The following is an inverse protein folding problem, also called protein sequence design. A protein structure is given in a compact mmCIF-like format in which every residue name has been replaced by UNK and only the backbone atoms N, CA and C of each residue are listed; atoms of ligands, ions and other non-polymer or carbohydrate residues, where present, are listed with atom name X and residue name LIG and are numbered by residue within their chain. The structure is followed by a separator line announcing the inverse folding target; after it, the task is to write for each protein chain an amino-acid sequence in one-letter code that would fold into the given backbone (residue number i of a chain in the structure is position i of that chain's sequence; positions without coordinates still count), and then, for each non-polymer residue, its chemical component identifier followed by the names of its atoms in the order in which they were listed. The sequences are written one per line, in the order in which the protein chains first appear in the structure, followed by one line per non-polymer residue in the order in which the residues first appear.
data_IF_023407319111
#
_entry.id   IF_023407319111
#
_cell.length_a   1.000
_cell.length_b   1.000
_cell.length_c   1.000
_cell.angle_alpha   90.00
_cell.angle_beta   90.00
_cell.angle_gamma   90.00
#
_symmetry.space_group_name_H-M   'P 1'
#
loop_
_entity.id
_entity.type
_entity.pdbx_description
1 polymer ?
#
# COMPACT_ATOMS: atom_id res chain seq x y z
N UNK A 1 5.69 -44.44 13.27
CA UNK A 1 5.47 -45.37 13.97
C UNK A 1 5.00 -46.38 13.11
N UNK A 2 5.86 -47.72 13.50
CA UNK A 2 5.19 -48.60 12.26
C UNK A 2 4.86 -50.27 13.54
N UNK A 3 4.26 -50.71 12.98
CA UNK A 3 3.20 -51.89 14.02
C UNK A 3 4.45 -52.54 14.49
N UNK A 4 5.59 -52.58 14.12
CA UNK A 4 6.96 -53.67 14.51
C UNK A 4 7.76 -52.99 15.29
N UNK A 5 7.32 -51.78 16.03
CA UNK A 5 8.44 -50.70 16.58
C UNK A 5 7.19 -50.43 17.67
N UNK A 6 5.89 -50.60 17.88
CA UNK A 6 4.92 -50.66 18.69
C UNK A 6 5.31 -51.97 19.70
N UNK A 7 5.51 -53.08 18.58
CA UNK A 7 5.65 -54.64 19.37
C UNK A 7 6.82 -54.20 20.44
N UNK A 8 8.31 -53.53 19.67
CA UNK A 8 9.13 -53.42 20.45
C UNK A 8 9.18 -53.10 21.54
N UNK A 9 8.23 -51.78 21.68
CA UNK A 9 8.39 -50.94 22.71
C UNK A 9 7.47 -51.57 23.69
N UNK A 10 6.49 -52.51 23.34
CA UNK A 10 5.61 -52.96 24.09
C UNK A 10 6.67 -54.28 25.09
N UNK A 11 7.26 -54.77 24.05
CA UNK A 11 8.21 -56.04 24.96
C UNK A 11 9.33 -55.42 25.49
N UNK A 12 9.86 -54.38 25.43
CA UNK A 12 10.91 -53.59 26.54
C UNK A 12 9.89 -53.55 27.94
N UNK A 13 8.85 -53.29 27.60
CA UNK A 13 7.68 -53.05 29.12
C UNK A 13 7.18 -52.08 29.35
N UNK A 14 6.73 -51.86 30.23
CA UNK A 14 5.44 -50.54 31.07
C UNK A 14 6.46 -49.19 30.95
N UNK A 15 7.78 -49.08 31.35
CA UNK A 15 8.58 -47.85 31.57
C UNK A 15 8.69 -47.12 29.84
N UNK A 16 8.47 -47.87 28.86
CA UNK A 16 8.97 -47.96 27.26
C UNK A 16 7.50 -47.34 26.98
N UNK A 17 6.67 -48.14 27.08
CA UNK A 17 5.58 -47.15 27.01
C UNK A 17 4.96 -46.34 27.44
N UNK A 18 5.09 -46.23 28.80
CA UNK A 18 5.08 -44.85 29.44
C UNK A 18 5.85 -43.64 28.50
N UNK A 19 7.04 -43.83 28.47
CA UNK A 19 7.98 -42.44 27.80
C UNK A 19 7.65 -42.32 26.26
N UNK A 20 6.99 -43.59 26.02
CA UNK A 20 6.37 -43.39 24.18
C UNK A 20 5.46 -41.98 24.61
N UNK A 21 4.11 -42.83 25.11
CA UNK A 21 2.98 -42.16 25.60
C UNK A 21 3.23 -40.45 25.65
N UNK A 22 4.31 -40.12 26.72
CA UNK A 22 4.42 -39.00 27.54
C UNK A 22 5.27 -38.17 25.93
N UNK A 23 5.91 -38.55 25.13
CA UNK A 23 6.40 -38.19 24.21
C UNK A 23 5.78 -37.95 22.86
N UNK A 24 4.81 -38.72 22.82
CA UNK A 24 3.57 -38.82 22.00
C UNK A 24 2.37 -37.01 22.51
N UNK A 25 2.41 -37.58 23.61
CA UNK A 25 1.23 -36.08 24.31
C UNK A 25 2.47 -35.13 24.11
N UNK A 26 3.46 -34.81 24.27
CA UNK A 26 4.27 -33.49 24.26
C UNK A 26 4.22 -33.11 23.12
N UNK A 27 4.70 -33.97 21.62
CA UNK A 27 4.38 -33.52 20.55
C UNK A 27 2.84 -32.81 20.06
N UNK A 28 2.10 -33.68 20.72
CA UNK A 28 0.39 -33.03 20.42
C UNK A 28 0.07 -32.25 20.75
N UNK A 29 0.38 -31.50 21.97
CA UNK A 29 0.76 -30.37 22.84
C UNK A 29 1.12 -28.75 22.17
N UNK A 30 2.34 -29.45 21.57
CA UNK A 30 3.17 -28.34 20.49
C UNK A 30 2.06 -28.41 19.33
N UNK A 31 2.38 -28.77 19.16
CA UNK A 31 1.53 -29.62 17.28
C UNK A 31 0.39 -28.50 17.74
N UNK A 32 -0.53 -28.51 18.33
CA UNK A 32 -1.59 -27.76 19.04
C UNK A 32 -1.09 -26.73 19.38
N UNK A 33 -0.44 -25.85 19.93
CA UNK A 33 -0.14 -24.61 20.38
C UNK A 33 0.85 -24.07 19.04
N UNK A 34 1.22 -24.84 17.96
CA UNK A 34 1.41 -24.39 16.72
C UNK A 34 0.41 -23.81 15.76
N UNK A 35 -0.48 -24.60 15.74
CA UNK A 35 -1.89 -24.56 15.25
C UNK A 35 -2.45 -23.62 15.62
N UNK A 36 -2.58 -23.47 17.07
CA UNK A 36 -3.45 -22.39 17.22
C UNK A 36 -2.14 -20.83 17.19
N UNK A 37 -1.72 -20.93 17.21
CA UNK A 37 -0.96 -19.27 16.88
C UNK A 37 -0.81 -19.19 15.28
N UNK A 38 -0.53 -20.50 14.83
CA UNK A 38 -0.79 -20.29 12.88
C UNK A 38 -2.18 -19.89 12.78
N UNK A 39 -3.54 -20.02 13.18
CA UNK A 39 -4.85 -19.89 12.78
C UNK A 39 -5.13 -18.20 13.37
N UNK A 40 -4.90 -17.90 14.52
CA UNK A 40 -4.63 -16.26 15.00
C UNK A 40 -3.70 -15.35 14.18
N UNK A 41 -2.60 -15.79 13.22
CA UNK A 41 -1.55 -15.15 12.47
C UNK A 41 -3.02 -15.62 11.19
N UNK A 42 -3.64 -16.66 10.87
CA UNK A 42 -3.89 -16.34 9.32
C UNK A 42 -5.46 -15.29 9.48
N UNK A 43 -6.23 -15.53 10.77
CA UNK A 43 -6.98 -14.64 11.27
C UNK A 43 -6.88 -13.16 11.14
N UNK A 44 -5.39 -12.96 11.76
CA UNK A 44 -5.61 -11.55 11.46
C UNK A 44 -5.22 -10.87 9.87
N UNK A 45 -4.18 -11.77 8.94
CA UNK A 45 -3.68 -11.53 7.81
C UNK A 45 -4.96 -11.48 7.23
N UNK A 46 -5.76 -12.47 7.19
CA UNK A 46 -7.44 -12.57 6.39
C UNK A 46 -8.00 -11.04 6.63
N UNK A 47 -7.85 -10.94 8.04
CA UNK A 47 -8.78 -9.48 8.44
C UNK A 47 -8.22 -8.15 7.98
N UNK A 48 -7.07 -8.13 7.53
CA UNK A 48 -5.97 -7.30 7.14
C UNK A 48 -6.43 -7.16 5.12
N UNK A 49 -6.62 -8.45 5.09
CA UNK A 49 -6.83 -8.23 3.58
C UNK A 49 -7.83 -8.00 2.96
N UNK A 50 -9.43 -8.17 3.77
CA UNK A 50 -10.00 -7.78 3.96
C UNK A 50 -10.98 -6.75 4.08
N UNK A 51 -9.90 -5.74 4.51
CA UNK A 51 -10.04 -4.01 4.96
C UNK A 51 -9.76 -3.60 3.27
N UNK A 52 -10.68 -2.72 3.27
CA UNK A 52 -11.15 -1.88 2.06
C UNK A 52 -11.76 -0.40 2.53
N UNK A 53 -11.68 1.01 2.04
CA UNK A 53 -11.83 2.05 2.44
C UNK A 53 -13.87 2.24 2.34
N UNK A 54 -14.20 0.60 1.90
CA UNK A 54 -15.41 1.16 2.13
C UNK A 54 -16.06 -0.01 3.68
N UNK A 55 -15.41 -0.11 4.35
CA UNK A 55 -15.63 -1.27 6.00
C UNK A 55 -14.24 -0.52 6.81
N UNK A 56 -13.58 0.22 6.51
CA UNK A 56 -12.20 0.42 7.60
C UNK A 56 -12.02 1.96 8.00
N UNK A 57 -13.00 2.47 7.67
CA UNK A 57 -12.78 4.01 7.76
C UNK A 57 -11.53 5.12 7.43
N UNK A 58 -10.97 3.76 6.10
CA UNK A 58 -9.72 4.37 5.65
C UNK A 58 -10.44 5.35 4.66
N UNK A 59 -8.55 6.10 4.45
CA UNK A 59 -9.29 7.19 2.79
C UNK A 59 -9.45 6.00 1.61
N UNK A 60 -10.39 6.25 0.19
CA UNK A 60 -10.16 6.15 -0.61
C UNK A 60 -8.92 5.47 -1.71
N UNK A 61 -7.81 6.30 -1.18
CA UNK A 61 -6.63 6.42 -1.66
C UNK A 61 -5.81 5.10 -1.38
N UNK A 62 -6.07 4.28 -0.21
CA UNK A 62 -5.59 3.13 0.40
C UNK A 62 -5.86 1.82 -0.37
N UNK A 63 -6.94 1.85 -1.28
CA UNK A 63 -7.58 0.69 -2.02
C UNK A 63 -6.76 0.39 -2.81
N UNK A 64 -5.61 1.31 -2.92
CA UNK A 64 -4.88 1.04 -4.20
C UNK A 64 -5.30 1.78 -5.73
N UNK A 65 -4.28 2.06 -6.38
CA UNK A 65 -4.43 2.79 -7.44
C UNK A 65 -5.17 1.94 -8.47
N UNK A 66 -6.27 1.22 -9.26
CA UNK A 66 -6.70 0.62 -10.14
C UNK A 66 -6.02 1.98 -11.56
N UNK A 67 -4.82 0.76 -11.98
CA UNK A 67 -4.29 1.45 -13.15
C UNK A 67 -5.75 1.50 -14.59
N UNK A 68 -6.07 2.27 -15.21
CA UNK A 68 -7.04 2.22 -16.13
C UNK A 68 -6.13 1.92 -17.59
N UNK A 69 -6.61 0.90 -18.52
CA UNK A 69 -6.08 0.67 -19.39
C UNK A 69 -6.86 1.49 -20.54
N UNK A 70 -5.64 2.33 -21.17
CA UNK A 70 -5.83 3.24 -22.77
C UNK A 70 -6.65 2.50 -22.97
N UNK A 71 -8.09 3.28 -23.39
CA UNK A 71 -9.04 3.07 -24.60
C UNK A 71 -8.51 3.25 -26.04
N UNK A 72 -7.47 4.77 -25.72
CA UNK A 72 -6.48 5.31 -26.92
C UNK A 72 -6.30 4.17 -28.08
N UNK A 73 -6.77 4.44 -29.37
CA UNK A 73 -6.07 3.45 -30.28
C UNK A 73 -4.78 3.94 -30.78
N UNK A 74 -3.89 2.72 -31.12
CA UNK A 74 -2.98 3.44 -31.60
C UNK A 74 -2.92 4.31 -32.88
N UNK A 75 -2.03 5.61 -32.83
CA UNK A 75 -1.99 6.44 -34.09
C UNK A 75 -0.65 6.80 -34.34
N UNK A 76 -0.19 7.00 -35.54
CA UNK A 76 0.92 7.61 -36.54
C UNK A 76 1.08 8.77 -36.13
N UNK A 77 0.27 9.77 -35.23
CA UNK A 77 0.61 11.09 -35.49
C UNK A 77 1.46 10.85 -34.33
N UNK A 78 2.24 11.83 -34.34
CA UNK A 78 3.39 12.22 -33.37
C UNK A 78 2.93 13.48 -32.64
N UNK A 79 3.19 12.96 -31.65
CA UNK A 79 3.23 13.79 -30.09
C UNK A 79 3.53 14.93 -30.11
N UNK A 80 2.35 15.79 -30.14
CA UNK A 80 2.16 17.80 -30.31
C UNK A 80 1.59 18.37 -30.76
N UNK A 81 1.56 19.59 -31.59
CA UNK A 81 1.06 20.21 -32.62
C UNK A 81 1.15 19.43 -33.56
N UNK A 82 0.15 19.12 -34.58
CA UNK A 82 0.14 18.52 -36.15
C UNK A 82 0.81 19.20 -37.11
N UNK A 83 0.85 19.12 -37.87
CA UNK A 83 1.92 20.15 -39.23
C UNK A 83 0.56 20.69 -39.77
N UNK A 84 0.95 22.09 -39.65
CA UNK A 84 -0.03 23.07 -40.02
C UNK A 84 -1.05 23.54 -39.01
N UNK A 85 -0.86 23.20 -37.72
CA UNK A 85 -1.32 23.83 -36.30
C UNK A 85 -0.63 25.26 -36.48
N UNK A 86 -1.66 26.55 -36.53
CA UNK A 86 -1.17 27.76 -36.12
C UNK A 86 -0.54 27.66 -34.36
N UNK A 87 0.22 28.06 -34.44
CA UNK A 87 0.70 28.17 -32.73
C UNK A 87 0.60 29.20 -32.20
N UNK A 88 0.08 29.01 -30.63
CA UNK A 88 -0.66 30.63 -29.95
C UNK A 88 0.45 31.06 -29.31
N UNK A 89 1.57 30.57 -29.23
CA UNK A 89 2.71 30.84 -28.13
C UNK A 89 2.95 32.50 -28.66
N UNK A 90 2.92 32.88 -27.37
CA UNK A 90 3.06 34.25 -27.08
C UNK A 90 4.82 34.57 -27.26
N UNK A 91 5.51 34.88 -28.12
CA UNK A 91 6.49 35.90 -28.32
C UNK A 91 7.10 36.59 -26.96
N UNK A 92 7.71 36.88 -26.43
CA UNK A 92 8.33 38.13 -25.91
C UNK A 92 8.57 39.43 -26.46
N UNK A 93 7.35 40.27 -26.49
CA UNK A 93 7.91 41.22 -27.32
C UNK A 93 9.03 42.68 -26.37
N UNK A 94 9.44 43.37 -26.82
CA UNK A 94 9.67 44.62 -25.66
C UNK A 94 9.03 45.45 -25.86
N UNK A 95 7.86 45.82 -26.45
CA UNK A 95 6.95 46.86 -25.77
C UNK A 95 5.76 46.25 -26.26
N UNK A 96 5.52 46.03 -24.59
CA UNK A 96 3.73 45.17 -24.59
C UNK A 96 3.12 45.92 -24.90
N UNK A 97 1.66 45.61 -24.86
CA UNK A 97 0.41 46.52 -25.18
C UNK A 97 -0.06 46.96 -24.20
N UNK A 98 -0.41 45.98 -22.96
CA UNK A 98 -0.34 46.50 -21.65
C UNK A 98 0.52 45.39 -20.38
N UNK A 99 0.96 46.49 -19.36
CA UNK A 99 2.23 46.66 -18.13
C UNK A 99 1.21 45.93 -16.78
N UNK A 100 0.97 45.29 -16.47
CA UNK A 100 0.32 45.62 -14.92
C UNK A 100 1.30 45.27 -13.95
N UNK A 101 1.51 46.27 -13.15
CA UNK A 101 2.21 46.23 -12.04
C UNK A 101 1.48 46.01 -10.71
N UNK A 102 2.11 44.65 -10.28
CA UNK A 102 1.48 43.80 -9.21
C UNK A 102 2.26 44.12 -7.63
N UNK A 103 1.66 45.21 -6.74
CA UNK A 103 2.06 45.73 -5.35
C UNK A 103 1.58 45.22 -4.49
N UNK A 104 2.21 44.32 -3.38
CA UNK A 104 1.83 43.73 -2.31
C UNK A 104 0.92 44.75 -1.74
N UNK A 105 -0.22 44.96 -1.28
CA UNK A 105 -1.33 45.57 -0.37
C UNK A 105 -0.69 45.30 1.38
N UNK A 106 0.16 44.04 1.26
CA UNK A 106 0.55 44.03 3.20
C UNK A 106 1.63 43.47 2.91
N UNK A 107 2.32 43.51 4.29
CA UNK A 107 3.19 42.90 4.11
C UNK A 107 3.49 41.74 5.07
N UNK A 108 3.88 40.63 3.99
CA UNK A 108 3.60 39.18 4.84
C UNK A 108 4.42 38.92 6.07
N UNK A 109 5.39 39.91 6.88
CA UNK A 109 5.98 39.61 7.68
C UNK A 109 5.66 40.21 9.24
N UNK A 110 5.01 41.69 8.54
CA UNK A 110 4.58 42.30 9.81
C UNK A 110 3.35 42.63 9.26
N UNK A 111 2.39 42.87 8.26
CA UNK A 111 1.49 42.83 8.56
C UNK A 111 0.70 44.11 8.03
N UNK A 112 1.83 45.30 8.14
CA UNK A 112 1.86 46.34 7.68
C UNK A 112 1.48 46.68 6.35
N UNK A 113 0.55 48.00 6.28
CA UNK A 113 -0.31 48.51 5.21
C UNK A 113 1.02 48.80 4.35
N UNK A 114 0.97 48.32 2.88
CA UNK A 114 2.02 49.35 1.54
C UNK A 114 1.13 49.83 0.53
N UNK A 115 0.44 50.14 0.59
CA UNK A 115 -0.68 50.34 -0.61
C UNK A 115 -0.13 51.50 -1.07
N UNK A 116 0.23 52.71 -0.80
CA UNK A 116 1.32 54.05 -0.45
C UNK A 116 2.39 53.24 -0.37
N UNK A 117 3.65 52.84 -0.63
CA UNK A 117 5.09 52.42 -0.35
C UNK A 117 5.21 52.44 -1.73
N UNK A 118 6.78 52.94 -2.39
CA UNK A 118 6.84 53.05 -3.74
C UNK A 118 7.72 51.83 -4.23
N UNK A 119 7.82 50.90 -5.05
CA UNK A 119 8.17 49.69 -5.29
C UNK A 119 9.72 50.01 -4.92
#
# INVERSE_FOLDING_TARGET
MSESEIIKVYQEGIQSVISLVQGLSTQISELSQTVSDLDARLKKLEKQSNQTSQNSSLPPSTDGFKKTKSLRQPSNKKTGGQVGHQGSTLKMVKDPDLVVTHHPKTCQGCGCCLENVEP
#
